data_IF_563269073726
#
_entry.id   IF_563269073726
#
_cell.length_a   1.000
_cell.length_b   1.000
_cell.length_c   1.000
_cell.angle_alpha   90.00
_cell.angle_beta   90.00
_cell.angle_gamma   90.00
#
_symmetry.space_group_name_H-M   'P 1'
#
loop_
_entity.id
_entity.type
_entity.pdbx_description
1 polymer ?
#
# COMPACT_ATOMS: atom_id res chain seq x y z
N UNK A 1 52.79 32.69 48.05
CA UNK A 1 52.38 32.12 47.26
C UNK A 1 50.95 32.07 47.10
N UNK A 2 49.86 33.27 46.35
CA UNK A 2 48.47 33.38 45.99
C UNK A 2 48.62 32.44 44.89
N UNK A 3 46.72 31.52 45.26
CA UNK A 3 46.18 30.59 43.99
C UNK A 3 45.33 31.38 43.82
N UNK A 4 45.29 31.72 42.64
CA UNK A 4 44.03 32.65 41.99
C UNK A 4 42.98 31.98 41.77
N UNK A 5 41.84 32.21 42.68
CA UNK A 5 40.81 31.81 42.33
C UNK A 5 40.19 32.08 40.95
N UNK A 6 40.26 31.47 39.90
CA UNK A 6 39.53 31.57 38.75
C UNK A 6 38.08 32.10 38.48
N UNK A 7 37.43 32.80 39.67
CA UNK A 7 35.92 33.07 38.93
C UNK A 7 35.87 33.93 37.52
N UNK A 8 35.38 32.96 36.70
CA UNK A 8 34.70 33.39 35.49
C UNK A 8 33.89 33.66 35.76
N UNK A 9 33.81 35.21 34.87
CA UNK A 9 32.76 36.13 34.87
C UNK A 9 31.34 35.73 34.66
N UNK A 10 30.51 35.39 35.80
CA UNK A 10 28.68 35.28 35.71
C UNK A 10 28.68 36.78 34.49
N UNK A 11 28.37 36.38 33.34
CA UNK A 11 27.68 37.17 32.49
C UNK A 11 26.38 37.83 32.95
N UNK A 12 26.40 39.06 33.21
CA UNK A 12 25.49 39.40 34.37
C UNK A 12 23.65 39.46 33.57
N UNK A 13 22.94 38.89 34.40
CA UNK A 13 21.63 38.71 33.89
C UNK A 13 20.91 39.81 33.06
N UNK A 14 20.32 39.77 32.06
CA UNK A 14 19.23 40.65 31.30
C UNK A 14 18.46 41.04 32.82
N UNK A 15 18.11 42.75 32.53
CA UNK A 15 16.65 43.23 33.36
C UNK A 15 15.63 42.46 33.34
N UNK A 16 14.68 42.46 34.33
CA UNK A 16 13.17 41.67 33.91
C UNK A 16 12.40 42.45 32.71
N UNK A 17 12.62 43.50 32.58
CA UNK A 17 11.64 44.43 31.68
C UNK A 17 12.55 43.72 30.02
N UNK A 18 13.89 43.57 29.95
CA UNK A 18 14.22 43.19 28.96
C UNK A 18 13.67 41.61 28.58
N UNK A 19 13.90 40.78 29.39
CA UNK A 19 13.45 39.79 29.60
C UNK A 19 11.77 39.53 28.81
N UNK A 20 11.25 40.46 29.72
CA UNK A 20 9.79 40.69 29.06
C UNK A 20 9.38 40.81 27.77
N UNK A 21 10.39 41.99 27.32
CA UNK A 21 10.43 42.37 25.95
C UNK A 21 10.94 41.19 24.40
N UNK A 22 11.88 40.34 25.55
CA UNK A 22 12.51 39.32 24.29
C UNK A 22 11.28 38.04 24.29
N UNK A 23 11.01 37.59 25.73
CA UNK A 23 9.39 36.63 25.50
C UNK A 23 8.10 37.28 24.30
N UNK A 24 8.08 38.26 24.09
CA UNK A 24 6.82 39.00 23.32
C UNK A 24 8.00 38.97 21.94
N UNK A 25 8.59 38.92 21.81
CA UNK A 25 9.30 38.89 20.47
C UNK A 25 9.22 37.63 20.04
N UNK A 26 9.83 36.56 20.94
CA UNK A 26 9.72 35.24 20.57
C UNK A 26 7.93 34.90 20.62
N UNK A 27 7.62 35.21 21.56
CA UNK A 27 5.53 34.59 21.26
C UNK A 27 5.08 35.38 19.79
N UNK A 28 5.59 36.71 19.43
CA UNK A 28 5.28 36.84 17.75
C UNK A 28 5.81 36.17 16.58
N UNK A 29 6.79 35.08 16.90
CA UNK A 29 7.58 34.46 16.42
C UNK A 29 7.14 33.28 16.44
N UNK A 30 6.10 33.23 17.15
CA UNK A 30 5.22 31.73 17.66
C UNK A 30 6.23 30.30 18.40
N UNK A 31 7.27 31.46 18.76
CA UNK A 31 7.68 30.73 20.20
C UNK A 31 7.92 30.97 21.64
N UNK A 32 7.85 29.93 22.30
CA UNK A 32 8.24 29.87 23.49
C UNK A 32 8.98 29.16 24.56
N UNK A 33 10.05 30.01 25.75
CA UNK A 33 11.01 28.92 26.53
C UNK A 33 10.25 28.12 27.18
N UNK A 34 10.61 26.73 27.45
CA UNK A 34 10.26 25.43 27.88
C UNK A 34 11.58 24.99 28.68
N UNK A 35 11.84 25.57 30.18
CA UNK A 35 13.01 25.24 31.23
C UNK A 35 13.86 25.96 30.10
N UNK A 36 15.08 24.98 30.13
CA UNK A 36 16.58 25.29 28.86
C UNK A 36 15.93 25.27 27.60
N UNK A 37 14.76 24.82 26.65
CA UNK A 37 14.74 24.89 25.46
C UNK A 37 13.62 26.24 24.93
N UNK A 38 14.05 25.84 23.37
CA UNK A 38 12.94 26.35 22.93
C UNK A 38 11.54 26.04 22.77
N UNK A 39 10.29 26.38 22.42
CA UNK A 39 9.70 25.33 21.90
C UNK A 39 8.89 26.23 20.93
N UNK A 40 8.11 25.70 19.42
CA UNK A 40 6.70 26.38 18.85
C UNK A 40 5.56 26.49 19.31
N UNK A 41 4.80 27.34 19.69
CA UNK A 41 3.37 27.05 19.82
C UNK A 41 2.73 26.67 19.03
N UNK A 42 3.38 27.14 17.38
CA UNK A 42 2.37 26.25 16.37
C UNK A 42 2.70 25.14 15.96
N UNK A 43 3.61 24.20 16.96
CA UNK A 43 3.26 22.36 16.60
C UNK A 43 2.96 21.73 17.18
N UNK A 44 1.42 22.64 17.91
CA UNK A 44 0.46 21.93 18.75
C UNK A 44 -0.59 21.34 17.65
N UNK A 45 -0.90 21.77 16.39
CA UNK A 45 -1.50 21.81 15.31
C UNK A 45 -1.24 20.22 14.80
N UNK A 46 0.20 20.30 14.36
CA UNK A 46 0.68 19.05 13.69
C UNK A 46 0.80 18.03 14.84
N UNK A 47 1.04 18.14 16.41
CA UNK A 47 0.64 17.07 17.39
C UNK A 47 -1.25 17.01 17.60
N UNK A 48 -1.90 17.31 17.49
CA UNK A 48 -2.90 17.16 17.05
C UNK A 48 -3.40 16.21 15.66
N UNK A 49 -3.04 17.08 14.80
CA UNK A 49 -3.07 16.05 13.47
C UNK A 49 -2.51 14.68 13.57
N UNK A 50 -1.45 14.60 14.35
CA UNK A 50 -0.34 13.06 13.96
C UNK A 50 -1.35 12.52 15.62
N UNK A 51 -1.85 12.62 16.26
CA UNK A 51 -2.61 12.29 17.31
C UNK A 51 -3.96 11.35 16.60
N UNK A 52 -4.76 12.29 15.80
CA UNK A 52 -5.38 11.80 15.28
C UNK A 52 -5.34 10.56 14.08
N UNK A 53 -4.04 10.82 13.46
CA UNK A 53 -3.38 9.57 12.53
C UNK A 53 -3.56 8.30 13.08
N UNK A 54 -3.22 8.84 14.75
CA UNK A 54 -3.23 7.31 15.31
C UNK A 54 -4.64 6.47 15.82
N UNK A 55 -5.78 7.47 15.73
CA UNK A 55 -7.32 6.89 15.60
C UNK A 55 -7.48 6.58 13.90
N UNK A 56 -6.97 6.81 12.76
CA UNK A 56 -7.53 6.23 11.60
C UNK A 56 -6.31 5.24 11.32
N UNK A 57 -4.81 5.16 12.06
CA UNK A 57 -4.19 3.98 12.02
C UNK A 57 -5.29 3.00 12.68
N UNK A 58 -5.67 2.64 13.92
CA UNK A 58 -7.06 1.93 14.30
C UNK A 58 -8.16 1.48 13.62
N UNK A 59 -8.69 2.17 12.99
CA UNK A 59 -9.79 2.37 12.38
C UNK A 59 -9.34 1.60 10.92
N UNK A 60 -7.97 1.91 9.86
CA UNK A 60 -7.85 1.16 8.93
C UNK A 60 -7.15 -0.40 9.42
N UNK A 61 -7.11 -0.27 10.47
CA UNK A 61 -6.20 -1.87 10.99
C UNK A 61 -8.06 -3.06 10.84
N UNK A 62 -9.20 -2.14 11.26
CA UNK A 62 -10.46 -2.76 11.67
C UNK A 62 -10.74 -3.99 9.87
N UNK A 63 -10.84 -2.08 9.30
CA UNK A 63 -11.08 -2.32 8.21
C UNK A 63 -9.90 -3.36 7.09
N UNK A 64 -8.91 -3.48 7.38
CA UNK A 64 -7.98 -4.71 6.64
C UNK A 64 -8.26 -5.82 7.59
N UNK A 65 -8.59 -5.81 8.93
CA UNK A 65 -9.09 -7.15 8.69
C UNK A 65 -10.37 -7.49 8.66
N UNK A 66 -10.94 -6.84 8.53
CA UNK A 66 -12.29 -7.22 7.94
C UNK A 66 -12.79 -7.52 6.25
N UNK A 67 -11.35 -7.45 5.35
CA UNK A 67 -11.06 -7.21 4.45
C UNK A 67 -10.74 -9.16 4.59
N UNK A 68 -9.75 -9.00 5.32
CA UNK A 68 -8.75 -10.61 5.75
C UNK A 68 -9.61 -11.26 5.96
N UNK A 69 -10.48 -11.39 6.51
CA UNK A 69 -11.77 -12.21 6.90
C UNK A 69 -12.78 -12.87 5.82
N UNK A 70 -12.75 -11.88 4.96
CA UNK A 70 -13.44 -12.04 3.57
C UNK A 70 -12.78 -12.78 2.67
N UNK A 71 -11.41 -12.38 2.37
CA UNK A 71 -10.51 -12.58 1.54
C UNK A 71 -10.10 -14.23 1.76
N UNK A 72 -10.43 -14.04 3.48
CA UNK A 72 -9.68 -15.89 3.58
C UNK A 72 -11.08 -16.62 3.43
N UNK A 73 -11.91 -16.13 3.91
CA UNK A 73 -13.24 -17.36 3.27
C UNK A 73 -13.36 -17.32 1.71
N UNK A 74 -13.13 -16.95 1.11
CA UNK A 74 -13.01 -16.80 -0.14
C UNK A 74 -11.94 -17.76 -0.87
N UNK A 75 -10.94 -17.84 -0.42
CA UNK A 75 -9.49 -18.62 -0.14
C UNK A 75 -10.39 -20.27 0.06
N UNK A 76 -10.57 -20.42 1.45
CA UNK A 76 -11.10 -21.66 1.74
C UNK A 76 -12.07 -22.37 0.74
N UNK A 77 -13.16 -21.42 0.55
CA UNK A 77 -14.15 -21.74 -0.69
C UNK A 77 -13.60 -22.56 -2.34
N UNK A 78 -12.89 -21.54 -2.29
CA UNK A 78 -11.77 -21.84 -3.69
C UNK A 78 -10.87 -23.14 -3.55
N UNK A 79 -10.23 -23.75 -2.36
CA UNK A 79 -9.39 -24.90 -1.82
C UNK A 79 -10.64 -25.99 -1.64
N UNK A 80 -12.18 -25.74 -1.36
CA UNK A 80 -13.24 -26.79 -1.41
C UNK A 80 -13.26 -26.98 -2.88
N UNK A 81 -13.85 -26.23 -3.70
CA UNK A 81 -13.88 -25.90 -5.38
C UNK A 81 -13.11 -27.26 -5.61
N UNK A 82 -11.76 -27.21 -5.60
CA UNK A 82 -10.56 -27.81 -6.17
C UNK A 82 -10.56 -29.19 -5.27
N UNK A 83 -10.89 -29.49 -4.02
CA UNK A 83 -11.12 -30.95 -3.39
C UNK A 83 -11.97 -31.53 -4.46
N UNK A 84 -13.66 -30.95 -4.67
CA UNK A 84 -14.32 -31.10 -5.12
C UNK A 84 -14.16 -31.77 -6.51
N UNK A 85 -12.98 -31.10 -6.96
CA UNK A 85 -12.88 -31.37 -8.50
C UNK A 85 -12.01 -32.69 -8.75
N UNK A 86 -11.62 -32.69 -7.78
CA UNK A 86 -10.47 -33.96 -7.27
C UNK A 86 -11.03 -35.10 -7.68
N UNK A 87 -12.10 -34.95 -6.32
CA UNK A 87 -12.92 -36.32 -6.31
C UNK A 87 -13.82 -36.88 -7.13
N UNK A 88 -14.14 -36.00 -8.43
CA UNK A 88 -14.75 -36.10 -9.41
C UNK A 88 -14.18 -36.97 -10.01
N UNK A 89 -13.03 -36.48 -10.36
CA UNK A 89 -12.04 -37.12 -11.11
C UNK A 89 -11.82 -38.81 -10.56
N UNK A 90 -11.66 -38.68 -9.15
CA UNK A 90 -11.47 -40.44 -8.54
C UNK A 90 -12.99 -41.02 -8.99
N UNK A 91 -14.28 -40.75 -8.78
CA UNK A 91 -14.97 -41.09 -8.93
C UNK A 91 -15.30 -41.67 -10.33
N UNK A 92 -15.04 -40.53 -11.48
CA UNK A 92 -15.02 -41.34 -12.90
C UNK A 92 -13.86 -41.91 -13.05
N UNK A 93 -12.95 -42.39 -12.40
CA UNK A 93 -12.16 -43.46 -12.54
C UNK A 93 -12.36 -44.52 -12.14
N UNK A 94 -13.10 -44.79 -10.78
CA UNK A 94 -13.79 -45.96 -10.33
C UNK A 94 -15.00 -46.06 -11.19
N UNK A 95 -15.80 -45.32 -11.96
CA UNK A 95 -17.01 -45.96 -12.62
C UNK A 95 -16.23 -46.59 -13.99
N UNK A 96 -15.25 -46.28 -14.32
CA UNK A 96 -14.58 -46.51 -15.55
C UNK A 96 -13.65 -48.36 -14.99
N UNK A 97 -13.73 -48.27 -14.23
CA UNK A 97 -13.20 -49.99 -13.67
C UNK A 97 -14.20 -50.85 -13.49
N UNK A 98 -15.46 -50.46 -13.07
CA UNK A 98 -17.04 -51.00 -12.82
C UNK A 98 -18.04 -51.26 -13.76
N UNK A 99 -17.69 -50.35 -14.97
CA UNK A 99 -18.81 -49.95 -16.17
C UNK A 99 -18.43 -51.51 -16.71
N UNK A 100 -19.80 -51.78 -17.31
CA UNK A 100 -20.11 -53.46 -17.87
C UNK A 100 -19.99 -54.20 -17.05
N UNK A 101 -19.10 -54.65 -16.00
CA UNK A 101 -19.25 -55.41 -14.91
C UNK A 101 -19.97 -55.47 -13.97
N UNK A 102 -20.14 -54.34 -13.11
CA UNK A 102 -21.29 -54.37 -12.15
C UNK A 102 -22.36 -53.49 -11.87
N UNK A 103 -23.93 -53.50 -12.72
CA UNK A 103 -24.70 -52.28 -12.61
C UNK A 103 -24.53 -51.78 -11.54
N UNK A 104 -24.58 -52.16 -10.32
CA UNK A 104 -25.00 -51.97 -9.56
C UNK A 104 -24.29 -50.85 -8.89
N UNK A 105 -23.09 -51.40 -8.61
CA UNK A 105 -21.94 -50.15 -8.44
C UNK A 105 -21.78 -49.08 -9.61
N UNK A 106 -22.06 -49.56 -10.64
CA UNK A 106 -22.00 -48.59 -11.40
C UNK A 106 -22.86 -47.52 -11.55
N UNK A 107 -24.40 -47.87 -10.86
CA UNK A 107 -24.98 -46.75 -10.85
C UNK A 107 -25.29 -46.43 -9.23
N UNK A 108 -24.34 -46.98 -8.46
CA UNK A 108 -23.90 -45.97 -7.04
C UNK A 108 -23.06 -45.19 -7.47
N UNK A 109 -22.11 -45.50 -7.97
CA UNK A 109 -20.96 -44.36 -8.43
C UNK A 109 -21.39 -43.34 -9.44
N UNK A 110 -22.16 -43.57 -10.22
CA UNK A 110 -23.20 -42.54 -11.06
C UNK A 110 -24.11 -41.30 -10.02
N UNK A 111 -24.51 -41.68 -9.01
CA UNK A 111 -25.42 -41.38 -7.83
C UNK A 111 -24.45 -40.54 -6.68
N UNK A 112 -22.95 -40.72 -6.92
CA UNK A 112 -22.59 -40.01 -5.94
C UNK A 112 -21.60 -39.13 -6.90
N UNK A 113 -21.63 -39.39 -7.84
CA UNK A 113 -20.69 -38.13 -9.01
C UNK A 113 -21.72 -37.58 -9.11
N UNK A 114 -23.02 -37.20 -9.56
CA UNK A 114 -24.05 -36.54 -9.78
C UNK A 114 -24.56 -35.74 -8.43
N UNK A 115 -24.29 -36.32 -7.24
CA UNK A 115 -24.24 -35.83 -5.75
C UNK A 115 -22.69 -34.51 -5.59
N UNK A 116 -22.02 -34.86 -5.65
CA UNK A 116 -20.38 -34.26 -5.78
C UNK A 116 -20.68 -32.74 -7.18
N UNK A 117 -20.91 -33.21 -8.34
CA UNK A 117 -20.97 -32.24 -8.83
C UNK A 117 -22.12 -31.01 -8.60
N UNK A 118 -23.55 -31.49 -7.87
CA UNK A 118 -24.55 -30.07 -7.40
C UNK A 118 -23.53 -30.16 -6.26
N UNK A 119 -22.54 -30.35 -5.43
CA UNK A 119 -22.03 -29.98 -4.54
C UNK A 119 -20.94 -28.61 -5.17
N UNK A 120 -20.65 -29.08 -6.44
CA UNK A 120 -19.78 -28.29 -6.86
C UNK A 120 -20.36 -26.57 -7.42
N UNK A 121 -21.42 -27.47 -8.31
CA UNK A 121 -22.43 -26.26 -8.35
C UNK A 121 -22.58 -24.84 -6.89
N UNK A 122 -23.27 -25.63 -5.96
CA UNK A 122 -23.76 -24.92 -4.52
C UNK A 122 -22.05 -23.82 -4.44
N UNK A 123 -21.10 -24.60 -4.09
CA UNK A 123 -19.69 -24.09 -3.87
C UNK A 123 -19.54 -22.94 -4.68
N UNK A 124 -19.55 -23.35 -6.21
CA UNK A 124 -19.31 -22.17 -7.32
C UNK A 124 -19.66 -20.85 -6.74
N UNK A 125 -21.37 -21.28 -6.61
CA UNK A 125 -22.42 -20.00 -6.49
C UNK A 125 -21.52 -18.85 -5.04
N UNK A 126 -21.58 -19.83 -4.17
CA UNK A 126 -20.81 -19.24 -3.09
C UNK A 126 -19.91 -18.62 -3.06
N UNK A 127 -18.86 -19.28 -3.98
CA UNK A 127 -17.37 -18.40 -4.12
C UNK A 127 -17.55 -17.06 -5.09
N UNK A 128 -18.91 -17.29 -6.33
CA UNK A 128 -19.16 -16.01 -6.68
C UNK A 128 -19.77 -15.00 -5.61
N UNK A 129 -20.31 -14.90 -4.74
CA UNK A 129 -20.93 -14.20 -4.02
C UNK A 129 -20.03 -13.65 -3.04
N UNK A 130 -18.85 -14.77 -2.38
CA UNK A 130 -17.75 -14.47 -1.22
C UNK A 130 -16.95 -13.40 -1.88
N UNK A 131 -16.65 -13.51 -3.43
CA UNK A 131 -15.51 -12.69 -4.08
C UNK A 131 -16.44 -11.23 -4.56
N UNK A 132 -17.27 -10.96 -4.48
CA UNK A 132 -18.36 -9.87 -5.20
C UNK A 132 -17.40 -9.03 -3.22
N UNK A 133 -18.40 -9.90 -2.16
CA UNK A 133 -17.61 -9.27 -0.88
C UNK A 133 -16.28 -8.61 -0.65
N UNK A 134 -15.69 -9.62 -0.86
CA UNK A 134 -13.99 -9.53 -0.87
C UNK A 134 -13.57 -8.48 -1.53
N UNK A 135 -14.02 -8.15 -2.59
CA UNK A 135 -14.09 -6.98 -4.01
C UNK A 135 -14.38 -5.40 -3.47
N UNK A 136 -15.67 -5.49 -2.67
CA UNK A 136 -16.18 -4.52 -2.23
C UNK A 136 -15.33 -3.95 -0.38
N UNK A 137 -15.32 -5.17 -0.24
CA UNK A 137 -14.23 -4.29 1.12
C UNK A 137 -12.58 -4.12 0.81
N UNK A 138 -12.17 -4.80 -0.26
CA UNK A 138 -11.23 -4.39 -0.60
C UNK A 138 -11.26 -3.13 -1.12
N UNK A 139 -12.47 -2.47 -1.82
CA UNK A 139 -12.40 -1.08 -2.31
C UNK A 139 -12.50 -0.22 -0.74
N UNK A 140 -13.00 -0.30 0.02
CA UNK A 140 -13.17 0.48 1.00
C UNK A 140 -11.92 0.08 1.84
N UNK A 141 -11.06 -0.97 2.07
CA UNK A 141 -9.76 -0.90 2.26
C UNK A 141 -8.60 0.26 1.33
N UNK A 142 -9.14 0.15 0.18
CA UNK A 142 -8.29 1.15 -0.84
C UNK A 142 -8.23 2.65 -0.42
N UNK A 143 -9.51 2.80 0.28
CA UNK A 143 -10.07 4.18 0.24
C UNK A 143 -9.54 4.59 1.58
N UNK A 144 -9.91 3.84 2.54
CA UNK A 144 -9.45 4.36 3.66
C UNK A 144 -7.36 4.06 4.21
N UNK A 145 -6.95 3.54 2.82
CA UNK A 145 -5.41 3.42 2.97
C UNK A 145 -5.51 4.67 2.46
N UNK A 146 -5.99 5.33 1.12
CA UNK A 146 -6.05 6.61 0.09
C UNK A 146 -5.91 7.68 1.39
N UNK A 147 -7.22 7.80 2.46
CA UNK A 147 -7.04 8.78 3.20
C UNK A 147 -6.17 8.91 4.57
N UNK A 148 -5.84 7.97 4.81
CA UNK A 148 -4.92 7.53 5.49
C UNK A 148 -3.59 8.31 5.11
N UNK A 149 -2.83 7.72 4.16
CA UNK A 149 -1.91 8.39 3.14
C UNK A 149 -1.94 9.76 3.01
N UNK A 150 -2.89 10.46 3.09
CA UNK A 150 -3.23 11.85 2.33
C UNK A 150 -2.96 12.84 3.62
N UNK A 151 -4.02 12.20 5.10
CA UNK A 151 -3.42 12.56 6.14
C UNK A 151 -2.09 12.55 6.53
N UNK A 152 -0.98 11.51 6.50
CA UNK A 152 0.13 11.57 6.91
C UNK A 152 1.22 12.22 6.38
N UNK A 153 0.87 12.65 4.74
CA UNK A 153 1.67 13.44 3.72
C UNK A 153 1.30 14.95 4.25
N UNK A 154 -0.10 15.31 4.15
CA UNK A 154 -0.23 16.77 5.02
C UNK A 154 0.08 17.05 6.08
N UNK A 155 -0.03 15.84 7.16
CA UNK A 155 1.19 16.45 8.49
C UNK A 155 2.19 17.07 8.25
N UNK A 156 2.95 15.71 7.50
CA UNK A 156 4.63 16.13 6.63
C UNK A 156 4.60 17.58 6.27
N UNK A 157 3.88 17.67 5.12
CA UNK A 157 4.04 19.11 4.50
C UNK A 157 3.78 20.36 5.45
N UNK A 158 2.60 19.86 7.02
CA UNK A 158 2.66 21.27 7.76
C UNK A 158 4.10 21.25 8.57
N UNK A 159 4.72 19.96 8.78
CA UNK A 159 6.01 20.27 9.46
C UNK A 159 7.08 20.53 8.74
N UNK A 160 7.12 20.47 7.48
CA UNK A 160 8.35 21.02 6.45
C UNK A 160 7.83 22.40 6.58
N UNK A 161 6.42 23.01 6.23
CA UNK A 161 5.98 24.25 6.36
C UNK A 161 6.84 25.65 7.59
N UNK A 162 6.35 24.46 9.11
CA UNK A 162 6.54 25.00 10.02
C UNK A 162 8.12 25.27 10.28
N UNK A 163 8.91 24.17 9.51
CA UNK A 163 10.36 24.12 10.14
C UNK A 163 10.65 25.36 8.82
N UNK A 164 10.48 25.81 7.65
CA UNK A 164 10.56 26.31 6.61
C UNK A 164 10.26 27.80 7.63
N UNK A 165 9.28 28.20 7.95
CA UNK A 165 8.87 29.37 8.21
C UNK A 165 9.61 29.52 10.01
N UNK A 166 9.85 28.74 11.17
CA UNK A 166 11.21 28.83 11.93
C UNK A 166 12.16 28.95 11.51
N UNK A 167 13.02 28.56 10.30
CA UNK A 167 14.29 28.62 10.20
C UNK A 167 14.28 30.45 9.74
N UNK A 168 13.35 30.83 8.88
CA UNK A 168 13.56 32.44 8.39
C UNK A 168 13.24 33.19 9.99
N UNK A 169 12.12 32.23 10.88
CA UNK A 169 12.31 33.35 12.16
C UNK A 169 13.69 33.53 12.77
N UNK A 170 14.12 32.19 12.77
CA UNK A 170 15.29 32.31 13.71
C UNK A 170 16.74 33.07 13.02
N UNK A 171 16.42 33.54 11.89
CA UNK A 171 17.40 34.29 10.94
C UNK A 171 16.94 35.70 10.90
N UNK A 172 16.40 36.51 11.78
CA UNK A 172 16.08 37.66 11.85
C UNK A 172 16.79 38.06 13.17
N UNK A 173 17.06 39.06 12.57
CA UNK A 173 17.56 40.06 13.96
C UNK A 173 17.45 40.24 15.39
N UNK A 174 16.52 40.66 15.37
CA UNK A 174 15.15 40.60 16.33
C UNK A 174 15.47 39.19 17.75
N UNK A 175 15.18 37.96 16.38
CA UNK A 175 14.93 37.31 17.53
C UNK A 175 16.32 36.40 17.97
N UNK A 176 16.88 36.13 16.85
CA UNK A 176 18.61 36.21 17.40
C UNK A 176 18.87 37.28 18.77
N UNK A 177 18.37 38.35 18.99
CA UNK A 177 18.57 38.95 20.06
C UNK A 177 17.92 38.27 21.24
N UNK A 178 16.89 38.09 21.05
CA UNK A 178 15.46 37.32 21.75
C UNK A 178 15.98 36.05 22.23
N UNK A 179 16.86 35.38 21.68
CA UNK A 179 17.39 33.75 22.08
C UNK A 179 18.52 34.46 23.36
N UNK A 180 19.71 34.94 22.19
CA UNK A 180 20.55 35.83 23.47
C UNK A 180 20.23 35.86 24.15
N UNK A 181 19.36 36.50 24.73
CA UNK A 181 18.49 37.17 26.17
C UNK A 181 18.30 35.75 27.17
N UNK A 182 17.70 35.01 26.42
CA UNK A 182 16.57 33.34 26.80
C UNK A 182 18.07 33.05 26.71
N UNK A 183 19.35 32.90 26.31
CA UNK A 183 20.26 32.11 26.63
C UNK A 183 21.14 32.36 28.05
N UNK A 184 21.68 33.70 28.29
CA UNK A 184 22.26 34.80 29.37
C UNK A 184 21.27 34.11 30.62
N UNK A 185 19.74 34.66 30.70
CA UNK A 185 19.26 34.59 31.73
C UNK A 185 18.52 33.14 32.27
N UNK A 186 18.31 32.15 31.54
CA UNK A 186 17.90 30.66 31.83
C UNK A 186 18.63 29.44 31.08
N UNK A 187 20.29 29.50 30.35
CA UNK A 187 21.02 28.55 29.60
C UNK A 187 19.98 27.83 28.89
N UNK A 188 19.33 28.90 27.86
CA UNK A 188 18.90 27.81 26.69
C UNK A 188 19.78 28.25 25.62
N UNK A 189 19.71 26.68 25.15
CA UNK A 189 20.83 26.34 24.11
C UNK A 189 21.28 27.10 23.30
N UNK A 190 22.42 27.16 22.85
CA UNK A 190 23.04 28.46 21.62
C UNK A 190 23.17 28.06 20.19
N UNK A 191 22.36 26.68 20.20
CA UNK A 191 22.39 26.29 18.85
C UNK A 191 21.10 25.77 18.82
N UNK A 192 20.02 26.32 18.99
CA UNK A 192 18.73 26.33 18.89
C UNK A 192 18.19 26.36 17.20
N UNK A 193 18.05 25.26 16.35
CA UNK A 193 17.52 25.46 15.15
C UNK A 193 16.25 24.68 14.97
N UNK A 194 15.45 25.15 13.98
CA UNK A 194 14.10 24.65 13.66
C UNK A 194 13.79 22.97 13.88
N UNK A 195 14.88 22.42 13.50
CA UNK A 195 15.29 20.85 14.37
C UNK A 195 15.11 20.34 15.44
N UNK A 196 16.35 21.14 16.49
CA UNK A 196 16.16 21.35 17.90
C UNK A 196 14.62 21.48 18.36
N UNK A 197 13.95 22.15 17.87
CA UNK A 197 12.74 22.87 18.39
C UNK A 197 11.70 21.77 17.96
N UNK A 198 11.59 21.06 16.97
CA UNK A 198 10.57 20.54 16.14
C UNK A 198 10.56 19.11 16.67
N UNK A 199 11.88 18.62 17.04
CA UNK A 199 12.46 17.35 16.91
C UNK A 199 11.01 16.30 17.63
N UNK A 200 10.50 16.57 18.78
CA UNK A 200 9.81 15.64 18.68
C UNK A 200 9.12 15.50 18.10
N UNK A 201 7.84 16.46 17.83
CA UNK A 201 7.05 16.22 16.64
C UNK A 201 7.82 15.34 15.49
N UNK A 202 8.19 16.06 14.71
CA UNK A 202 9.39 15.59 13.66
C UNK A 202 10.11 13.84 13.70
N UNK A 203 10.02 13.21 14.97
CA UNK A 203 10.45 11.75 15.59
C UNK A 203 8.76 11.02 15.29
N UNK A 204 7.63 12.08 15.89
CA UNK A 204 6.20 11.16 15.79
C UNK A 204 6.00 11.31 14.37
N UNK A 205 6.57 12.36 13.48
CA UNK A 205 5.63 12.02 12.10
C UNK A 205 6.30 11.35 11.12
N UNK A 206 8.09 11.36 11.48
CA UNK A 206 9.06 10.28 11.01
C UNK A 206 8.38 8.99 11.12
N UNK A 207 8.13 8.51 12.41
CA UNK A 207 7.44 6.92 12.78
C UNK A 207 6.30 6.74 12.21
N UNK A 208 5.13 7.64 11.65
CA UNK A 208 4.28 7.61 11.20
C UNK A 208 4.16 7.35 9.43
N UNK A 209 5.46 8.18 9.08
CA UNK A 209 5.60 8.20 7.50
C UNK A 209 6.49 6.21 7.28
N UNK A 210 7.59 6.15 7.85
CA UNK A 210 8.17 4.98 7.75
C UNK A 210 6.91 3.89 7.87
N UNK A 211 5.64 4.04 7.86
CA UNK A 211 4.38 2.58 7.96
C UNK A 211 3.81 3.32 6.57
N UNK A 212 3.80 3.97 5.53
CA UNK A 212 3.57 4.31 4.23
C UNK A 212 4.81 4.03 3.14
N UNK A 213 4.68 2.95 3.05
CA UNK A 213 5.85 2.56 1.86
C UNK A 213 4.99 3.23 0.40
N UNK A 214 6.34 3.66 -0.10
CA UNK A 214 5.53 4.26 -1.52
C UNK A 214 7.21 4.34 -2.21
N UNK A 215 6.57 3.99 -3.76
CA UNK A 215 7.41 3.37 -4.61
C UNK A 215 7.03 4.52 -6.06
N UNK A 216 8.19 4.92 -6.22
CA UNK A 216 8.14 5.86 -7.89
C UNK A 216 9.04 4.41 -8.90
N UNK A 217 8.01 3.88 -9.66
CA UNK A 217 8.63 2.49 -10.44
C UNK A 217 8.65 3.54 -11.87
N UNK A 218 10.17 3.33 -12.52
CA UNK A 218 10.61 3.84 -13.53
C UNK A 218 9.56 2.86 -14.73
N UNK A 219 9.18 3.76 -15.88
CA UNK A 219 8.46 3.16 -16.84
C UNK A 219 8.94 2.98 -18.06
N UNK A 220 9.12 1.80 -18.91
CA UNK A 220 9.74 2.25 -19.88
C UNK A 220 8.56 2.36 -20.84
N UNK A 221 9.13 3.27 -22.41
CA UNK A 221 8.35 3.80 -23.50
C UNK A 221 8.55 2.79 -24.66
N UNK A 222 7.88 1.95 -24.89
CA UNK A 222 8.50 0.90 -26.40
C UNK A 222 6.53 1.22 -26.77
N UNK A 223 6.85 1.41 -28.44
CA UNK A 223 5.48 1.12 -29.10
C UNK A 223 4.58 2.57 -28.79
N UNK A 224 4.84 3.52 -27.25
CA UNK A 224 3.95 4.52 -27.41
C UNK A 224 3.43 4.23 -26.03
N UNK A 225 3.30 2.44 -25.73
CA UNK A 225 2.58 2.30 -24.62
C UNK A 225 3.95 2.34 -23.38
N UNK A 226 3.28 1.92 -22.29
CA UNK A 226 3.99 2.25 -20.57
C UNK A 226 4.24 0.41 -20.46
N UNK A 227 5.21 0.40 -20.31
CA UNK A 227 6.14 -0.84 -20.20
C UNK A 227 6.53 -0.86 -18.52
N UNK A 228 6.27 -2.11 -17.78
CA UNK A 228 6.93 -1.97 -16.65
C UNK A 228 7.33 -3.71 -16.12
N UNK A 229 8.21 -4.10 -15.54
CA UNK A 229 9.10 -5.15 -15.44
C UNK A 229 8.28 -5.63 -14.20
N UNK A 230 7.35 -6.51 -14.62
CA UNK A 230 7.00 -7.68 -13.49
C UNK A 230 7.40 -9.02 -13.08
N UNK A 231 7.48 -9.34 -11.67
CA UNK A 231 7.88 -10.82 -11.76
C UNK A 231 6.60 -11.56 -11.28
N UNK A 232 6.11 -12.59 -11.75
CA UNK A 232 5.55 -12.98 -11.90
C UNK A 232 6.03 -14.82 -11.45
N UNK A 233 5.56 -15.28 -10.62
CA UNK A 233 6.23 -15.79 -9.07
C UNK A 233 7.37 -16.05 -9.34
N UNK A 234 8.37 -16.73 -10.15
CA UNK A 234 10.44 -16.35 -10.48
C UNK A 234 10.16 -16.02 -11.00
N UNK A 235 9.95 -15.77 -12.89
CA UNK A 235 10.06 -14.92 -13.58
C UNK A 235 10.29 -14.02 -14.27
N UNK A 236 10.67 -12.74 -14.43
CA UNK A 236 10.22 -11.26 -14.26
C UNK A 236 10.02 -11.09 -16.03
N UNK A 237 8.64 -10.43 -16.82
CA UNK A 237 8.16 -10.12 -17.78
C UNK A 237 8.10 -8.62 -17.86
N UNK A 238 8.12 -8.12 -19.15
CA UNK A 238 7.93 -6.77 -19.25
C UNK A 238 6.04 -6.88 -19.76
N UNK A 239 5.35 -6.02 -18.53
CA UNK A 239 3.76 -5.78 -19.04
C UNK A 239 3.35 -4.43 -19.86
N UNK A 240 2.90 -4.05 -20.14
CA UNK A 240 1.94 -3.22 -20.55
C UNK A 240 1.50 -2.84 -19.20
N UNK A 241 1.12 -1.43 -18.81
CA UNK A 241 0.46 -1.20 -17.75
C UNK A 241 -0.97 -0.85 -18.48
N UNK A 242 -2.13 -1.15 -17.86
CA UNK A 242 -3.64 -1.00 -18.31
C UNK A 242 -4.41 -0.85 -17.21
N UNK A 243 -5.05 0.15 -16.80
CA UNK A 243 -5.88 0.46 -15.94
C UNK A 243 -7.16 0.19 -16.49
N UNK A 244 -7.40 0.14 -17.66
CA UNK A 244 -8.69 -0.14 -18.55
C UNK A 244 -8.99 -1.75 -18.34
N UNK A 245 -7.80 -2.06 -18.36
CA UNK A 245 -8.35 -4.01 -18.76
C UNK A 245 -8.04 -4.69 -17.03
N UNK A 246 -9.68 -5.18 -16.98
CA UNK A 246 -9.94 -5.82 -15.92
C UNK A 246 -9.10 -6.99 -15.14
N UNK A 247 -8.50 -7.83 -16.03
CA UNK A 247 -7.42 -8.78 -15.82
C UNK A 247 -6.04 -8.28 -15.75
N UNK A 248 -5.40 -9.22 -15.79
CA UNK A 248 -3.72 -9.15 -16.11
C UNK A 248 -3.91 -10.36 -17.37
N UNK A 249 -3.37 -10.06 -18.38
CA UNK A 249 -3.92 -10.40 -19.72
C UNK A 249 -2.54 -11.05 -20.34
N UNK A 250 -2.35 -12.19 -20.61
CA UNK A 250 -1.33 -12.96 -20.71
C UNK A 250 -1.55 -13.35 -22.03
N UNK A 251 -1.26 -13.40 -23.30
CA UNK A 251 -0.64 -14.27 -24.73
C UNK A 251 0.04 -15.45 -23.87
N UNK A 252 -0.88 -16.68 -25.04
CA UNK A 252 -0.19 -18.21 -24.25
C UNK A 252 1.26 -18.59 -24.60
N UNK A 253 1.75 -17.55 -25.50
CA UNK A 253 3.59 -17.69 -25.59
C UNK A 253 3.77 -17.16 -24.01
N UNK A 254 3.68 -16.03 -23.83
CA UNK A 254 3.92 -15.32 -22.26
C UNK A 254 3.50 -16.36 -20.74
N UNK A 255 2.28 -16.99 -21.42
CA UNK A 255 2.15 -17.67 -20.39
C UNK A 255 3.07 -19.20 -20.30
N UNK A 256 3.36 -19.56 -21.44
CA UNK A 256 4.65 -20.82 -21.48
C UNK A 256 5.43 -20.51 -21.13
N UNK A 257 6.50 -19.20 -21.49
CA UNK A 257 7.83 -18.89 -20.90
C UNK A 257 7.79 -18.71 -19.61
N UNK A 258 6.41 -18.26 -18.53
CA UNK A 258 6.58 -17.74 -17.17
C UNK A 258 6.30 -19.51 -16.75
N UNK A 259 5.70 -20.39 -17.36
CA UNK A 259 5.34 -22.05 -17.00
C UNK A 259 4.11 -22.07 -16.31
N UNK A 260 3.35 -21.12 -16.51
CA UNK A 260 2.09 -21.01 -16.27
C UNK A 260 1.06 -22.04 -16.75
N UNK A 261 0.62 -23.22 -15.96
CA UNK A 261 -0.11 -24.10 -16.32
C UNK A 261 -1.85 -23.81 -16.74
N UNK A 262 -2.21 -24.22 -17.79
CA UNK A 262 -3.70 -23.61 -18.10
C UNK A 262 -4.05 -24.91 -17.91
N UNK A 263 -5.18 -25.76 -17.16
CA UNK A 263 -5.83 -26.29 -16.94
C UNK A 263 -6.84 -26.48 -18.21
N UNK A 264 -7.15 -27.75 -18.93
CA UNK A 264 -8.10 -28.06 -19.71
C UNK A 264 -9.91 -27.28 -19.49
N UNK A 265 -9.89 -27.83 -18.74
CA UNK A 265 -10.99 -27.28 -17.50
C UNK A 265 -11.19 -25.91 -17.26
N UNK A 266 -10.36 -24.99 -17.55
CA UNK A 266 -9.87 -23.74 -16.97
C UNK A 266 -11.16 -22.65 -17.82
N UNK A 267 -11.81 -21.92 -16.60
CA UNK A 267 -13.07 -21.27 -17.29
C UNK A 267 -12.73 -20.52 -18.12
N UNK A 268 -13.65 -20.97 -19.43
CA UNK A 268 -13.43 -19.49 -20.66
C UNK A 268 -13.55 -18.46 -20.62
N UNK A 269 -13.36 -17.53 -21.23
CA UNK A 269 -13.68 -16.00 -21.15
C UNK A 269 -13.99 -15.55 -22.51
N UNK A 270 -14.43 -14.43 -22.50
CA UNK A 270 -14.42 -13.76 -24.04
C UNK A 270 -14.19 -12.78 -23.41
N UNK A 271 -13.08 -11.85 -23.85
CA UNK A 271 -12.79 -10.95 -23.56
C UNK A 271 -13.01 -9.61 -24.83
N UNK A 272 -13.48 -8.47 -24.31
CA UNK A 272 -13.76 -7.21 -25.20
C UNK A 272 -12.13 -6.56 -25.27
N UNK A 273 -11.32 -6.46 -26.14
CA UNK A 273 -10.59 -5.38 -26.55
C UNK A 273 -11.13 -4.06 -26.33
N UNK A 274 -9.97 -3.41 -26.29
CA UNK A 274 -10.30 -1.30 -26.52
C UNK A 274 -10.56 -1.30 -27.92
N UNK A 275 -9.94 -2.14 -28.81
CA UNK A 275 -11.19 -1.96 -30.59
C UNK A 275 -11.77 -2.66 -30.56
N UNK A 276 -12.77 -3.17 -29.87
CA UNK A 276 -14.12 -4.15 -29.89
C UNK A 276 -14.22 -5.49 -30.17
N UNK A 277 -12.75 -5.88 -30.60
CA UNK A 277 -12.58 -7.36 -30.82
C UNK A 277 -12.91 -8.37 -29.75
N UNK A 278 -13.62 -9.26 -29.64
CA UNK A 278 -13.72 -10.29 -28.65
C UNK A 278 -12.69 -11.97 -29.40
N UNK A 279 -11.67 -11.37 -28.04
CA UNK A 279 -10.97 -12.55 -27.80
C UNK A 279 -11.11 -13.67 -26.48
N UNK A 280 -11.09 -15.04 -27.33
CA UNK A 280 -11.08 -16.14 -26.55
C UNK A 280 -9.85 -16.33 -25.29
N UNK A 281 -9.95 -16.57 -24.08
CA UNK A 281 -9.11 -16.65 -22.86
C UNK A 281 -9.59 -17.59 -22.19
N UNK A 282 -8.60 -18.27 -21.25
CA UNK A 282 -8.75 -18.90 -19.87
C UNK A 282 -8.61 -18.55 -18.47
N UNK A 283 -8.96 -18.17 -17.92
CA UNK A 283 -9.20 -17.58 -16.36
C UNK A 283 -8.03 -18.88 -15.65
N UNK A 284 -6.90 -17.58 -15.17
CA UNK A 284 -5.85 -18.84 -14.34
C UNK A 284 -5.85 -17.77 -13.14
N UNK A 285 -5.16 -18.10 -11.64
CA UNK A 285 -5.03 -17.65 -11.01
C UNK A 285 -2.89 -17.77 -10.96
N UNK A 286 -2.62 -16.53 -10.89
CA UNK A 286 -0.88 -16.24 -10.05
C UNK A 286 -0.79 -16.57 -8.82
N UNK A 287 0.03 -17.29 -8.39
CA UNK A 287 0.61 -17.48 -7.02
C UNK A 287 1.24 -15.88 -6.80
N UNK A 288 1.62 -15.45 -6.68
CA UNK A 288 2.32 -14.31 -6.74
C UNK A 288 2.92 -13.54 -7.96
N UNK A 289 2.24 -12.04 -7.78
CA UNK A 289 3.10 -10.86 -8.38
C UNK A 289 3.35 -9.90 -8.06
N UNK A 290 4.67 -9.26 -8.53
CA UNK A 290 5.51 -8.42 -7.96
C UNK A 290 5.83 -7.50 -8.98
N UNK A 291 5.68 -6.18 -8.64
CA UNK A 291 6.36 -4.93 -9.46
C UNK A 291 7.07 -4.36 -8.32
N UNK A 292 8.18 -3.87 -8.40
CA UNK A 292 9.23 -3.29 -7.64
C UNK A 292 9.13 -3.99 -5.94
N UNK A 293 8.70 -3.18 -4.90
CA UNK A 293 8.57 -3.94 -3.66
C UNK A 293 7.11 -4.26 -3.71
N UNK A 294 6.14 -4.02 -4.25
CA UNK A 294 4.75 -4.26 -4.23
C UNK A 294 4.36 -6.01 -4.30
N UNK A 295 3.81 -6.98 -3.97
CA UNK A 295 3.45 -8.33 -4.23
C UNK A 295 2.19 -8.51 -3.61
N UNK A 296 1.25 -8.78 -4.86
CA UNK A 296 -0.34 -9.14 -4.53
C UNK A 296 -0.06 -10.73 -5.10
N UNK A 297 -1.08 -11.12 -4.18
CA UNK A 297 -1.25 -12.75 -4.42
C UNK A 297 -2.38 -13.32 -4.70
N UNK A 298 -2.59 -14.43 -5.54
CA UNK A 298 -3.90 -15.09 -5.62
C UNK A 298 -4.83 -13.61 -7.20
N UNK A 299 -3.56 -13.15 -7.94
CA UNK A 299 -4.15 -12.36 -8.51
C UNK A 299 -4.69 -13.27 -9.92
N UNK A 300 -6.26 -12.91 -10.36
CA UNK A 300 -6.48 -13.11 -11.86
C UNK A 300 -6.03 -13.24 -12.75
N UNK A 301 -5.60 -13.80 -13.65
CA UNK A 301 -5.39 -13.46 -14.78
C UNK A 301 -6.21 -14.45 -15.99
N UNK A 302 -6.32 -13.51 -17.38
CA UNK A 302 -6.50 -14.37 -18.70
C UNK A 302 -5.53 -14.45 -19.17
N UNK A 303 -5.28 -16.13 -19.68
CA UNK A 303 -4.11 -16.37 -20.78
C UNK A 303 -5.26 -16.62 -21.99
N UNK A 304 -4.78 -15.76 -23.20
CA UNK A 304 -5.64 -15.61 -24.63
C UNK A 304 -4.78 -16.68 -25.38
N UNK A 305 -5.71 -16.99 -26.09
CA UNK A 305 -5.93 -18.05 -27.04
C UNK A 305 -5.03 -17.78 -27.91
N UNK A 306 -4.25 -18.71 -28.48
CA UNK A 306 -3.04 -18.98 -29.72
C UNK A 306 -3.31 -17.60 -30.45
N UNK A 307 -4.32 -17.68 -31.37
CA UNK A 307 -5.20 -16.70 -32.20
C UNK A 307 -5.43 -15.35 -31.77
N UNK A 308 -4.51 -14.92 -30.94
CA UNK A 308 -4.49 -13.28 -30.24
C UNK A 308 -2.62 -13.43 -30.47
N UNK A 309 -2.61 -13.76 -31.95
CA UNK A 309 -1.06 -13.40 -32.13
C UNK A 309 -0.74 -11.45 -31.91
N UNK A 310 0.74 -11.47 -31.86
CA UNK A 310 0.81 -10.34 -31.55
C UNK A 310 0.64 -9.04 -30.24
N UNK A 311 -0.61 -9.70 -29.63
CA UNK A 311 -0.89 -9.34 -28.49
C UNK A 311 0.38 -9.12 -27.47
N UNK A 312 0.33 -8.05 -26.52
CA UNK A 312 1.03 -7.79 -25.53
C UNK A 312 0.88 -8.57 -24.10
N UNK A 313 1.30 -8.44 -23.07
CA UNK A 313 1.27 -8.76 -21.95
C UNK A 313 0.47 -7.92 -20.99
N UNK A 314 -0.19 -7.64 -20.57
CA UNK A 314 -1.26 -6.23 -19.90
C UNK A 314 -0.67 -6.53 -18.01
N UNK A 315 -0.89 -5.12 -17.31
CA UNK A 315 -1.19 -5.38 -16.18
C UNK A 315 -1.89 -5.16 -15.81
N UNK A 316 -3.59 -5.40 -15.43
CA UNK A 316 -4.54 -5.01 -15.41
C UNK A 316 -5.47 -4.63 -13.72
N UNK A 317 -6.20 -3.97 -13.79
CA UNK A 317 -6.93 -4.09 -12.44
C UNK A 317 -7.19 -4.80 -11.58
N UNK A 318 -6.79 -6.26 -11.82
CA UNK A 318 -6.88 -7.23 -11.01
C UNK A 318 -5.25 -7.88 -10.38
N UNK A 319 -4.57 -6.84 -10.51
CA UNK A 319 -3.24 -6.91 -10.02
C UNK A 319 -3.17 -5.18 -9.37
N UNK A 320 -3.48 -4.37 -10.38
CA UNK A 320 -3.11 -2.46 -9.70
C UNK A 320 -4.37 -2.53 -9.07
N UNK A 321 -5.32 -2.80 -8.49
CA UNK A 321 -6.49 -2.70 -8.02
C UNK A 321 -6.30 -3.10 -6.50
N UNK A 322 -4.98 -3.94 -5.94
CA UNK A 322 -4.44 -4.12 -4.53
C UNK A 322 -3.53 -3.20 -4.07
N UNK A 323 -3.18 -1.96 -4.99
CA UNK A 323 -2.81 -1.01 -4.21
C UNK A 323 -3.57 0.49 -4.82
N UNK A 324 -2.83 1.41 -3.43
CA UNK A 324 -3.11 2.73 -4.90
C UNK A 324 -1.94 3.31 -5.08
N UNK A 325 -2.17 3.52 -6.96
CA UNK A 325 -1.43 3.63 -7.77
C UNK A 325 -1.93 4.96 -8.46
N UNK A 326 -0.97 5.16 -9.13
CA UNK A 326 -1.07 7.11 -10.02
C UNK A 326 0.07 6.38 -11.15
N UNK A 327 -0.42 7.01 -11.81
CA UNK A 327 0.09 6.74 -13.74
C UNK A 327 0.61 8.05 -14.21
N UNK A 328 2.48 8.38 -14.02
CA UNK A 328 2.71 9.59 -14.17
C UNK A 328 3.34 9.37 -15.49
N UNK A 329 2.31 9.90 -16.62
CA UNK A 329 3.08 9.99 -18.32
C UNK A 329 3.83 11.10 -18.21
N UNK A 330 3.87 12.03 -17.54
CA UNK A 330 5.04 13.17 -18.04
C UNK A 330 6.61 12.78 -17.50
N UNK A 331 6.74 12.12 -16.00
CA UNK A 331 7.68 11.45 -15.48
C UNK A 331 8.20 9.96 -15.75
N UNK A 332 6.96 9.06 -16.50
CA UNK A 332 7.29 7.95 -16.83
C UNK A 332 7.19 7.44 -15.39
N UNK A 333 6.51 7.63 -14.82
CA UNK A 333 6.81 6.40 -13.73
C UNK A 333 5.15 6.02 -13.15
N UNK A 334 5.59 5.26 -12.80
CA UNK A 334 4.34 4.41 -11.82
C UNK A 334 4.30 4.41 -10.26
N UNK A 335 3.82 5.47 -9.57
CA UNK A 335 3.69 5.70 -8.02
C UNK A 335 2.91 4.30 -7.57
N UNK A 336 3.47 3.64 -6.73
CA UNK A 336 2.60 2.58 -5.47
C UNK A 336 2.80 3.17 -4.13
N UNK A 337 1.98 3.06 -3.53
CA UNK A 337 1.63 3.17 -2.31
C UNK A 337 0.45 1.71 -1.35
N UNK A 338 1.25 1.31 -0.28
CA UNK A 338 0.61 0.59 0.36
C UNK A 338 1.31 1.22 2.00
N UNK A 339 0.45 0.36 2.66
CA UNK A 339 0.52 0.85 4.85
C UNK A 339 0.63 -0.63 4.99
N UNK A 340 1.90 -0.50 5.95
CA UNK A 340 2.26 -1.34 6.48
C UNK A 340 1.38 -1.17 7.66
N UNK A 341 0.36 -2.14 8.42
CA UNK A 341 -0.51 -2.07 8.97
C UNK A 341 -0.40 -2.91 10.52
N UNK A 342 1.35 -3.87 10.65
CA UNK A 342 1.77 -4.47 11.45
C UNK A 342 1.90 -3.35 12.80
#
# INVERSE_FOLDING_TARGET
MADETSVTPETPKYSPEVEEKAERILADHGLRRSGKSLQSTKSADISRAVSALGREKRELKLVKKDWEEADHRLRLHRKLARSLTLQDGELNLQLARVAGVDVSANNRIIGLINANRAKQQLVKDEIAALKKNADEKRKTLNEAEAKYAESVLAARASLDQLTAELNKSLSEQDVITAVKVMQVNFDVASDETAGSILNSVERRVLKIEEEVFRESIPLRIEGGALIVDVVVDRKSVPMMVDSGATLVSLPMETATKLGILVPEDAPRLNLIMADGRQISARRVTLEKVRVGNFEAEGVEAAVLDVTATGAEPLLGMSYLGNFKFEIDTAAKTLKMLRISTD
#
